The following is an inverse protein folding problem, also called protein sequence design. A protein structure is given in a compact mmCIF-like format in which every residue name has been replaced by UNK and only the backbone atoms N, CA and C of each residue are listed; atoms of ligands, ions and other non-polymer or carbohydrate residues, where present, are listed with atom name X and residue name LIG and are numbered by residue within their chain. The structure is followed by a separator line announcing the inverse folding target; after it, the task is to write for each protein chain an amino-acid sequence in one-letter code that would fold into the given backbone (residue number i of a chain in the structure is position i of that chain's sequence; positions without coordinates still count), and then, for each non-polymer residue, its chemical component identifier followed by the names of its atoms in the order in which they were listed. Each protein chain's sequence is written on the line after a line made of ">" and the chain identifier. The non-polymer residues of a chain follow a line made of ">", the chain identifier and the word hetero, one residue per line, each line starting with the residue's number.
data_IF_234237319582
#
_entry.id   IF_234237319582
#
_cell.length_a   1.000
_cell.length_b   1.000
_cell.length_c   1.000
_cell.angle_alpha   90.00
_cell.angle_beta   90.00
_cell.angle_gamma   90.00
#
_symmetry.space_group_name_H-M   'P 1'
#
loop_
_entity.id
_entity.type
_entity.pdbx_description
1 polymer ?
#
# COMPACT_ATOMS: atom_id res chain seq x y z
N UNK A 1 -13.86 -7.13 5.14
CA UNK A 1 -12.93 -6.26 6.39
C UNK A 1 -11.63 -6.73 7.04
N UNK A 2 -11.20 -5.80 7.56
CA UNK A 2 -9.61 -5.92 7.98
C UNK A 2 -8.36 -5.75 6.83
N UNK A 3 -9.09 -4.67 5.88
CA UNK A 3 -7.49 -4.58 4.69
C UNK A 3 -6.94 -3.54 5.36
N UNK A 4 -5.79 -3.44 5.32
CA UNK A 4 -4.47 -3.21 5.27
C UNK A 4 -3.86 -2.32 4.26
N UNK A 5 -3.97 -0.73 3.84
CA UNK A 5 -3.16 -0.38 2.87
C UNK A 5 -2.08 0.65 4.14
N UNK A 6 -0.62 -0.07 3.67
CA UNK A 6 -0.08 1.31 5.03
C UNK A 6 1.38 1.03 4.72
N UNK A 7 2.08 2.33 4.94
CA UNK A 7 3.45 2.38 4.42
C UNK A 7 4.56 1.43 5.06
N UNK A 8 5.25 0.72 4.63
CA UNK A 8 6.01 -0.73 5.38
C UNK A 8 7.24 0.26 6.87
N UNK A 9 7.20 -0.45 7.30
CA UNK A 9 8.37 0.50 8.83
C UNK A 9 9.62 0.95 8.37
N UNK A 10 9.92 0.75 7.15
CA UNK A 10 11.14 1.52 6.26
C UNK A 10 10.71 2.54 5.35
N UNK A 11 9.59 3.11 5.19
CA UNK A 11 9.40 4.35 4.22
C UNK A 11 7.82 4.89 4.62
N UNK A 12 7.70 6.14 4.81
CA UNK A 12 6.76 6.82 5.03
C UNK A 12 5.62 6.92 4.01
N UNK A 13 6.16 6.04 2.89
CA UNK A 13 5.01 6.11 1.72
C UNK A 13 3.80 5.03 1.55
N UNK A 14 2.91 5.21 1.20
CA UNK A 14 1.52 4.23 1.49
C UNK A 14 2.13 3.57 -0.08
N UNK A 15 1.16 2.59 -0.71
CA UNK A 15 1.42 1.73 -1.74
C UNK A 15 0.35 3.03 -2.99
N UNK A 16 0.52 2.40 -3.97
CA UNK A 16 -0.15 2.99 -5.23
C UNK A 16 -0.81 2.09 -5.85
N UNK A 17 -2.50 2.39 -6.01
CA UNK A 17 -3.33 1.39 -6.09
C UNK A 17 -4.05 1.97 -7.06
N UNK A 18 -3.68 1.07 -8.61
CA UNK A 18 -4.20 1.41 -9.81
C UNK A 18 -5.87 0.95 -9.99
N UNK A 19 -5.92 1.62 -10.67
CA UNK A 19 -8.11 1.34 -10.97
C UNK A 19 -8.57 0.33 -11.14
N UNK A 20 -9.84 0.19 -10.61
CA UNK A 20 -10.36 -0.68 -10.87
C UNK A 20 -9.58 -2.12 -9.71
N UNK A 21 -8.86 -2.03 -8.95
CA UNK A 21 -8.67 -3.12 -8.15
C UNK A 21 -9.32 -3.46 -6.63
N UNK A 22 -9.35 -4.71 -6.83
CA UNK A 22 -9.98 -5.57 -6.06
C UNK A 22 -9.20 -5.97 -4.79
N UNK A 23 -9.90 -6.12 -3.15
CA UNK A 23 -9.15 -6.01 -2.40
C UNK A 23 -10.17 -6.91 -1.73
N UNK A 24 -9.52 -8.06 -1.36
CA UNK A 24 -9.81 -9.18 -0.71
C UNK A 24 -9.91 -9.28 0.94
N UNK A 25 -10.44 -9.64 1.54
CA UNK A 25 -10.53 -9.31 3.47
C UNK A 25 -9.57 -9.65 4.50
N UNK A 26 -9.35 -9.00 4.94
CA UNK A 26 -7.95 -9.39 5.55
C UNK A 26 -6.38 -9.11 4.61
N UNK A 27 -6.50 -8.59 3.74
CA UNK A 27 -5.37 -8.74 2.91
C UNK A 27 -4.76 -7.39 3.18
N UNK A 28 -3.33 -7.51 3.03
CA UNK A 28 -1.89 -6.42 3.73
C UNK A 28 -1.80 -5.81 2.82
N UNK A 29 -1.68 -5.11 1.91
CA UNK A 29 -0.66 -4.07 1.41
C UNK A 29 0.07 -2.75 1.67
N UNK A 30 1.59 -3.28 1.76
CA UNK A 30 2.47 -2.52 2.27
C UNK A 30 3.94 -2.32 1.46
N UNK A 31 4.05 -1.15 1.80
CA UNK A 31 5.84 -0.42 1.37
C UNK A 31 5.60 0.29 0.03
N UNK A 32 6.13 1.03 -0.12
CA UNK A 32 6.30 1.84 -1.60
C UNK A 32 6.05 1.32 -2.40
N UNK A 33 5.37 0.46 -2.79
CA UNK A 33 4.94 -0.18 -4.17
C UNK A 33 4.15 -0.32 -4.72
N UNK A 34 3.41 -0.56 -6.23
CA UNK A 34 2.94 0.09 -7.38
C UNK A 34 1.69 -0.96 -7.85
N UNK A 35 0.83 -1.18 -7.62
CA UNK A 35 -0.34 -1.84 -7.52
C UNK A 35 -0.95 -1.75 -9.23
N UNK A 36 -0.91 -2.00 -10.11
CA UNK A 36 -1.35 -1.47 -11.42
C UNK A 36 -3.16 -1.38 -11.57
N UNK A 37 -4.03 -1.89 -12.41
CA UNK A 37 -5.33 -1.64 -12.89
C UNK A 37 -6.15 -2.97 -12.80
N UNK A 38 -6.66 -3.37 -13.19
CA UNK A 38 -7.63 -4.17 -13.00
C UNK A 38 -7.23 -5.72 -12.12
N UNK A 39 -6.48 -5.38 -10.79
CA UNK A 39 -5.41 -5.98 -10.14
C UNK A 39 -6.77 -7.34 -9.28
N UNK A 40 -6.48 -8.03 -8.53
CA UNK A 40 -6.96 -9.13 -7.38
C UNK A 40 -5.85 -9.14 -6.42
N UNK A 41 -6.62 -9.19 -5.25
CA UNK A 41 -5.42 -9.39 -4.01
C UNK A 41 -6.47 -10.49 -3.32
N UNK A 42 -5.75 -11.83 -2.98
CA UNK A 42 -6.49 -12.61 -2.66
C UNK A 42 -6.86 -11.84 -1.02
N UNK A 43 -7.86 -12.97 -0.27
CA UNK A 43 -7.67 -12.86 1.24
C UNK A 43 -6.45 -12.87 1.94
N UNK A 44 -6.46 -12.80 2.94
CA UNK A 44 -5.26 -12.97 3.62
C UNK A 44 -4.06 -12.88 3.33
N UNK A 45 -4.33 -12.07 2.40
CA UNK A 45 -2.52 -11.86 1.51
C UNK A 45 -1.92 -10.88 1.82
N UNK A 46 -0.10 -11.44 1.93
CA UNK A 46 0.61 -10.30 2.05
C UNK A 46 1.03 -9.83 0.67
N UNK A 47 1.10 -8.73 0.14
CA UNK A 47 1.56 -7.74 -0.77
C UNK A 47 2.62 -6.93 -0.19
N UNK A 48 3.83 -7.48 -0.43
CA UNK A 48 5.24 -6.58 0.05
C UNK A 48 6.14 -6.43 -1.80
N UNK A 49 5.40 -7.32 -2.63
CA UNK A 49 5.92 -6.59 -4.10
C UNK A 49 5.09 -5.68 -5.51
N UNK A 50 5.53 -5.09 -5.90
CA UNK A 50 4.52 -4.22 -7.08
C UNK A 50 4.32 -5.57 -7.80
N UNK A 51 2.93 -5.06 -8.35
CA UNK A 51 1.94 -5.92 -9.29
C UNK A 51 1.51 -5.34 -10.49
N UNK A 52 1.67 -6.07 -11.44
CA UNK A 52 1.21 -5.59 -12.88
C UNK A 52 0.11 -5.66 -12.69
N UNK A 53 -0.81 -5.03 -14.03
CA UNK A 53 -1.85 -4.95 -14.56
C UNK A 53 -2.24 -6.32 -14.65
N UNK A 54 -3.81 -6.34 -14.39
CA UNK A 54 -4.59 -7.23 -14.02
C UNK A 54 -3.67 -8.64 -13.25
N UNK A 55 -3.09 -8.28 -12.46
CA UNK A 55 -2.32 -9.51 -12.06
C UNK A 55 -3.38 -9.86 -10.76
N UNK A 56 -3.73 -11.41 -10.83
CA UNK A 56 -4.24 -12.05 -9.44
C UNK A 56 -3.67 -12.60 -8.99
N UNK A 57 -3.14 -11.99 -7.48
CA UNK A 57 -1.88 -12.16 -6.27
C UNK A 57 -2.57 -13.00 -5.15
N UNK A 58 -1.81 -14.23 -4.34
CA UNK A 58 -2.49 -14.54 -3.43
C UNK A 58 -1.07 -14.94 -2.32
N UNK A 59 -1.80 -15.07 -0.99
CA UNK A 59 -0.58 -15.89 -0.26
C UNK A 59 0.26 -14.55 0.52
N UNK A 60 1.13 -15.36 1.82
CA UNK A 60 2.37 -15.10 2.62
C UNK A 60 3.46 -15.45 2.25
N UNK A 61 4.32 -14.77 1.44
CA UNK A 61 4.05 -13.57 1.20
C UNK A 61 3.63 -13.67 -0.74
N UNK A 62 2.41 -12.70 -0.96
CA UNK A 62 1.71 -13.08 -2.23
C UNK A 62 2.36 -13.36 -3.22
N UNK A 63 2.14 -14.15 -4.22
CA UNK A 63 2.74 -14.71 -5.47
C UNK A 63 1.41 -14.45 -6.19
N UNK A 64 2.02 -13.88 -8.00
CA UNK A 64 1.33 -14.26 -9.02
C UNK A 64 0.66 -15.17 -9.65
N UNK A 65 -0.21 -15.44 -9.31
CA UNK A 65 -1.24 -17.00 -10.00
C UNK A 65 -1.32 -16.84 -11.08
N UNK A 66 -2.16 -15.47 -11.68
CA UNK A 66 -2.31 -15.34 -13.24
C UNK A 66 -2.50 -13.73 -13.80
N UNK A 67 -2.67 -13.35 -15.24
CA UNK A 67 -3.07 -11.98 -14.99
C UNK A 67 -4.68 -12.27 -15.61
N UNK A 68 -5.42 -12.57 -15.12
CA UNK A 68 -6.61 -13.09 -15.82
C UNK A 68 -7.59 -11.73 -15.46
N UNK A 69 -6.62 -11.15 -14.41
CA UNK A 69 -7.72 -9.95 -14.00
C UNK A 69 -8.64 -9.72 -13.06
N UNK A 70 -9.84 -8.69 -12.72
CA UNK A 70 -10.21 -8.80 -11.61
C UNK A 70 -11.66 -8.72 -12.37
N UNK A 71 -12.41 -8.78 -13.43
CA UNK A 71 -13.84 -8.70 -14.41
C UNK A 71 -13.53 -9.90 -14.59
N UNK A 72 -12.71 -11.44 -14.42
CA UNK A 72 -13.12 -12.25 -14.68
C UNK A 72 -13.77 -13.24 -12.44
N UNK A 73 -12.86 -12.10 -12.04
CA UNK A 73 -12.98 -12.81 -10.65
C UNK A 73 -14.42 -12.01 -9.63
N UNK A 74 -14.17 -11.18 -10.12
CA UNK A 74 -15.34 -10.12 -9.11
C UNK A 74 -16.80 -9.86 -10.15
N UNK A 75 -17.92 -10.31 -10.00
CA UNK A 75 -19.20 -10.27 -10.67
C UNK A 75 -19.33 -8.99 -9.88
N UNK A 76 -19.04 -7.67 -10.90
CA UNK A 76 -19.92 -6.34 -10.24
C UNK A 76 -20.92 -6.53 -11.07
N UNK A 77 -22.09 -6.19 -10.02
CA UNK A 77 -23.53 -5.56 -10.76
C UNK A 77 -23.43 -4.89 -11.92
N UNK A 78 -24.39 -4.72 -13.19
CA UNK A 78 -24.60 -3.67 -14.11
C UNK A 78 -24.45 -2.33 -13.81
N UNK A 79 -25.76 -2.07 -12.77
CA UNK A 79 -25.94 -0.98 -12.22
C UNK A 79 -24.45 0.11 -11.60
N UNK A 80 -23.88 -0.87 -11.07
CA UNK A 80 -22.86 -0.43 -10.11
C UNK A 80 -21.53 -0.13 -11.13
N UNK A 81 -21.17 -1.08 -12.14
CA UNK A 81 -20.28 -0.74 -13.73
C UNK A 81 -20.71 0.63 -13.85
N UNK A 82 -21.70 0.56 -14.41
CA UNK A 82 -22.34 2.10 -15.12
C UNK A 82 -22.26 3.19 -14.18
N UNK A 83 -22.71 3.09 -13.16
CA UNK A 83 -22.41 4.70 -12.51
C UNK A 83 -20.71 4.81 -12.31
N UNK A 84 -19.88 3.37 -11.78
CA UNK A 84 -18.61 3.99 -11.63
C UNK A 84 -18.02 4.54 -13.04
N UNK A 85 -18.81 4.15 -14.18
CA UNK A 85 -18.42 4.58 -15.23
C UNK A 85 -18.48 5.86 -16.07
N UNK A 86 -19.46 6.03 -15.24
CA UNK A 86 -20.32 7.39 -16.15
C UNK A 86 -20.16 8.23 -14.44
N UNK A 87 -19.38 7.84 -13.55
CA UNK A 87 -18.86 9.14 -12.62
C UNK A 87 -17.48 9.11 -12.73
N UNK A 88 -16.62 8.03 -13.58
CA UNK A 88 -14.95 8.60 -14.01
C UNK A 88 -14.64 10.52 -14.24
N UNK A 89 -14.41 10.54 -13.04
CA UNK A 89 -13.31 12.04 -13.24
C UNK A 89 -11.91 11.45 -14.40
N UNK A 90 -12.00 11.94 -15.36
CA UNK A 90 -10.62 11.97 -15.69
C UNK A 90 -9.51 12.49 -14.60
N UNK A 91 -8.90 11.22 -14.02
CA UNK A 91 -8.20 10.44 -13.39
C UNK A 91 -7.58 11.89 -13.23
N UNK A 92 -7.77 12.83 -12.13
CA UNK A 92 -6.88 14.16 -11.53
C UNK A 92 -5.47 12.81 -11.23
N UNK A 93 -4.16 13.07 -11.61
CA UNK A 93 -3.06 13.06 -11.22
C UNK A 93 -3.11 13.03 -10.14
N UNK A 94 -3.08 12.56 -8.64
CA UNK A 94 -2.98 12.62 -7.47
C UNK A 94 -1.54 13.01 -7.56
N UNK A 95 -1.05 14.82 -7.42
CA UNK A 95 -0.26 15.78 -7.48
C UNK A 95 1.00 14.49 -6.21
N UNK A 96 2.08 14.48 -6.76
CA UNK A 96 2.91 13.67 -6.09
C UNK A 96 3.27 14.05 -4.23
N UNK A 97 2.76 13.19 -3.70
CA UNK A 97 2.33 13.47 -1.94
C UNK A 97 3.91 14.30 -1.74
N UNK A 98 4.11 15.75 -1.42
CA UNK A 98 5.07 16.10 -0.91
C UNK A 98 6.06 15.26 0.14
N UNK A 99 7.01 15.27 -0.20
CA UNK A 99 7.63 14.60 0.51
C UNK A 99 8.11 14.64 2.29
N UNK A 100 8.13 13.41 2.70
CA UNK A 100 7.84 13.69 3.70
C UNK A 100 8.89 14.38 4.54
N UNK A 101 8.35 15.41 5.55
CA UNK A 101 8.90 16.79 6.16
C UNK A 101 10.23 15.93 6.94
N UNK A 102 11.05 16.13 6.54
CA UNK A 102 12.39 15.46 6.72
C UNK A 102 12.37 16.20 8.75
N UNK A 103 12.06 14.73 9.41
CA UNK A 103 12.47 15.30 11.07
C UNK A 103 13.26 15.98 11.19
N UNK A 104 13.40 17.03 11.90
CA UNK A 104 14.68 18.19 12.44
C UNK A 104 15.37 17.18 12.84
N UNK A 105 16.46 17.66 12.49
CA UNK A 105 17.45 16.65 12.91
C UNK A 105 17.84 17.32 14.41
N UNK A 106 17.92 16.01 15.36
CA UNK A 106 18.22 16.36 16.67
C UNK A 106 19.29 17.04 16.89
N UNK A 107 18.97 18.59 17.16
CA UNK A 107 20.00 19.39 17.33
C UNK A 107 20.88 18.92 18.52
N UNK A 108 22.58 18.65 18.38
CA UNK A 108 23.43 18.45 18.82
C UNK A 108 23.92 18.54 20.20
N UNK A 109 22.91 19.26 20.94
CA UNK A 109 22.63 19.94 22.50
C UNK A 109 22.49 18.68 23.59
N UNK A 110 22.02 17.77 22.40
CA UNK A 110 21.56 16.60 23.69
C UNK A 110 21.99 15.28 23.47
N UNK A 111 23.11 15.49 22.86
CA UNK A 111 24.05 14.29 22.88
C UNK A 111 24.96 13.83 24.04
N UNK A 112 25.37 14.86 24.65
CA UNK A 112 26.53 14.84 25.57
C UNK A 112 25.87 14.01 27.12
N UNK A 113 25.10 14.31 27.64
CA UNK A 113 24.30 14.60 28.90
C UNK A 113 23.75 13.27 29.38
N UNK A 114 23.39 12.17 28.42
CA UNK A 114 22.99 10.82 28.66
C UNK A 114 23.87 9.94 29.06
N UNK A 115 25.10 10.20 28.55
CA UNK A 115 26.42 9.07 28.52
C UNK A 115 26.74 8.84 30.32
N UNK A 116 26.91 10.16 30.69
CA UNK A 116 27.85 10.25 31.89
C UNK A 116 26.97 9.89 33.14
N UNK A 117 25.27 9.80 32.67
CA UNK A 117 24.79 9.01 33.96
C UNK A 117 24.83 7.38 34.67
N UNK A 118 25.88 6.72 33.62
CA UNK A 118 25.81 5.40 33.46
C UNK A 118 27.50 5.16 33.79
N UNK A 119 28.10 5.75 34.91
CA UNK A 119 29.26 5.37 35.52
C UNK A 119 29.71 6.53 36.32
N UNK A 120 29.14 6.04 37.82
CA UNK A 120 30.07 5.43 38.94
C UNK A 120 28.65 4.81 39.67
N UNK A 121 29.99 3.91 41.38
CA UNK A 121 29.50 3.10 41.51
C UNK A 121 29.00 3.06 42.93
N UNK A 122 28.70 1.47 42.90
CA UNK A 122 28.42 1.30 44.23
C UNK A 122 29.03 -0.82 44.24
#
# INVERSE_FOLDING_TARGET
>A
QGVVIGAAGSSESAPTLGDRVWIGPHAVVTGPIRVGSDVVIGANSLVAAPLADRAVAVGVPARVLTYGGSARLIKVPPTLRQRWQAARPAVQTVPPLSPPRSRPAPSSEGAVADADRRRDPA
#
